data_IF_978173410690
#
_entry.id   IF_978173410690
#
_cell.length_a   1.000
_cell.length_b   1.000
_cell.length_c   1.000
_cell.angle_alpha   90.00
_cell.angle_beta   90.00
_cell.angle_gamma   90.00
#
_symmetry.space_group_name_H-M   'P 1'
#
loop_
_entity.id
_entity.type
_entity.pdbx_description
1 polymer ?
#
# COMPACT_ATOMS: atom_id res chain seq x y z
N UNK A 1 -7.43 -19.11 -12.16
CA UNK A 1 -6.82 -18.41 -10.77
C UNK A 1 -7.22 -19.23 -9.80
N UNK A 2 -6.04 -19.16 -8.79
CA UNK A 2 -6.38 -20.16 -7.87
C UNK A 2 -7.48 -19.69 -6.51
N UNK A 3 -8.02 -20.95 -6.67
CA UNK A 3 -9.51 -19.92 -5.81
C UNK A 3 -9.38 -19.84 -4.27
N UNK A 4 -8.43 -19.94 -3.53
CA UNK A 4 -7.61 -19.16 -2.49
C UNK A 4 -7.29 -17.97 -2.89
N UNK A 5 -6.71 -17.60 -3.91
CA UNK A 5 -6.13 -16.31 -3.71
C UNK A 5 -6.79 -15.06 -2.74
N UNK A 6 -6.48 -13.67 -2.23
CA UNK A 6 -6.97 -12.98 -1.87
C UNK A 6 -6.55 -11.56 -2.67
N UNK A 7 -7.29 -10.42 -3.20
CA UNK A 7 -7.71 -9.58 -4.02
C UNK A 7 -8.00 -8.39 -3.31
N UNK A 8 -7.63 -7.06 -3.81
CA UNK A 8 -7.48 -6.51 -3.71
C UNK A 8 -8.05 -5.48 -4.43
N UNK A 9 -9.18 -4.72 -4.23
CA UNK A 9 -9.84 -3.91 -4.90
C UNK A 9 -9.71 -2.54 -4.61
N UNK A 10 -9.14 -1.53 -5.65
CA UNK A 10 -8.76 -0.22 -5.26
C UNK A 10 -9.71 0.73 -6.64
N UNK A 11 -10.69 1.84 -5.72
CA UNK A 11 -11.06 2.87 -6.66
C UNK A 11 -9.85 3.52 -7.44
N UNK A 12 -10.25 4.23 -8.59
CA UNK A 12 -9.23 4.84 -9.56
C UNK A 12 -8.48 6.24 -9.33
N UNK A 13 -10.30 6.91 -8.40
CA UNK A 13 -10.34 8.17 -8.44
C UNK A 13 -10.00 8.44 -6.83
N UNK A 14 -10.03 7.43 -6.00
CA UNK A 14 -10.15 8.06 -4.50
C UNK A 14 -8.43 7.76 -3.90
N UNK A 15 -8.68 8.61 -3.07
CA UNK A 15 -7.54 8.30 -1.76
C UNK A 15 -7.63 8.12 -0.34
N UNK A 16 -6.50 7.83 0.21
CA UNK A 16 -6.61 7.91 2.17
C UNK A 16 -7.02 5.94 2.07
N UNK A 17 -7.07 5.51 1.57
CA UNK A 17 -7.81 4.09 1.53
C UNK A 17 -9.51 3.82 1.38
N UNK A 18 -10.29 5.06 1.06
CA UNK A 18 -11.44 4.92 1.23
C UNK A 18 -11.57 4.15 -0.21
N UNK A 19 -12.80 3.25 0.31
CA UNK A 19 -13.23 2.11 -1.18
C UNK A 19 -12.17 1.13 -0.90
N UNK A 20 -11.56 0.83 -0.44
CA UNK A 20 -10.71 -0.18 -0.73
C UNK A 20 -11.27 -1.40 0.30
N UNK A 21 -11.61 -2.60 -0.60
CA UNK A 21 -11.99 -4.06 -0.38
C UNK A 21 -11.17 -5.29 -0.35
N UNK A 22 -11.10 -6.32 0.53
CA UNK A 22 -10.87 -7.16 -0.04
C UNK A 22 -11.81 -8.62 -0.40
N UNK A 23 -11.31 -9.25 -1.59
CA UNK A 23 -11.99 -10.05 -1.83
C UNK A 23 -11.68 -11.55 -1.89
N UNK A 24 -12.00 -12.61 -2.01
CA UNK A 24 -11.60 -13.64 -2.15
C UNK A 24 -12.76 -15.14 -2.60
N UNK A 25 -13.50 -14.30 -2.92
CA UNK A 25 -14.58 -14.75 -3.99
C UNK A 25 -15.38 -13.81 -4.88
N UNK A 26 -15.45 -14.29 -6.34
CA UNK A 26 -16.01 -13.27 -7.07
C UNK A 26 -17.56 -13.01 -6.52
N UNK A 27 -18.24 -14.05 -5.48
CA UNK A 27 -19.74 -13.54 -5.42
C UNK A 27 -19.46 -12.41 -4.33
N UNK A 28 -18.47 -12.11 -3.47
CA UNK A 28 -18.44 -10.70 -3.04
C UNK A 28 -19.29 -8.88 -3.85
N UNK A 29 -17.65 -9.62 -4.46
CA UNK A 29 -18.39 -8.63 -5.73
C UNK A 29 -19.82 -8.20 -6.04
N UNK A 30 -20.15 -9.19 -6.61
CA UNK A 30 -22.46 -9.14 -7.01
C UNK A 30 -22.77 -8.08 -5.77
N UNK A 31 -22.33 -8.87 -4.13
CA UNK A 31 -22.74 -8.46 -3.49
C UNK A 31 -22.56 -6.74 -3.28
N UNK A 32 -21.31 -6.43 -3.05
CA UNK A 32 -21.17 -4.86 -3.01
C UNK A 32 -21.90 -3.81 -4.07
N UNK A 33 -21.79 -4.53 -5.48
CA UNK A 33 -22.70 -3.81 -6.44
C UNK A 33 -23.78 -3.71 -6.49
N UNK A 34 -24.29 -4.51 -5.33
CA UNK A 34 -25.97 -4.25 -5.59
C UNK A 34 -25.88 -3.45 -3.51
N UNK A 35 -25.14 -3.38 -2.88
CA UNK A 35 -25.69 -2.74 -1.59
C UNK A 35 -24.86 -1.62 -1.57
N UNK A 36 -24.13 -1.00 -2.89
CA UNK A 36 -23.89 0.34 -3.54
C UNK A 36 -24.84 1.08 -4.13
N UNK A 37 -26.13 0.60 -4.41
CA UNK A 37 -27.43 0.89 -5.09
C UNK A 37 -28.24 1.24 -4.15
N UNK A 38 -28.11 0.92 -2.54
CA UNK A 38 -28.83 0.89 -1.82
C UNK A 38 -28.33 1.86 -0.43
N UNK A 39 -26.93 2.36 -0.67
CA UNK A 39 -26.71 3.62 0.01
C UNK A 39 -27.25 4.91 -0.25
N UNK A 40 -27.61 5.89 0.74
CA UNK A 40 -27.97 7.13 -0.33
C UNK A 40 -26.64 7.65 -0.60
N UNK A 41 -26.55 7.18 -1.29
CA UNK A 41 -25.16 8.33 -1.84
C UNK A 41 -25.95 8.66 -3.42
N UNK A 42 -25.93 10.06 -3.25
CA UNK A 42 -26.29 10.86 -4.60
C UNK A 42 -25.82 9.94 -5.84
N UNK A 43 -26.83 9.86 -6.42
CA UNK A 43 -26.33 8.89 -7.77
C UNK A 43 -25.35 9.69 -8.36
N UNK A 44 -24.04 9.30 -8.64
CA UNK A 44 -22.92 9.33 -9.32
C UNK A 44 -23.08 9.27 -10.45
N UNK A 45 -23.36 9.76 -11.49
CA UNK A 45 -23.79 9.01 -12.91
C UNK A 45 -22.42 8.69 -13.96
N UNK A 46 -21.34 8.64 -13.02
CA UNK A 46 -20.12 8.26 -13.28
C UNK A 46 -19.59 6.77 -12.62
N UNK A 47 -19.82 5.84 -13.71
CA UNK A 47 -19.15 4.37 -13.26
C UNK A 47 -18.01 4.62 -11.93
N UNK A 48 -18.26 4.10 -11.35
CA UNK A 48 -16.53 4.19 -10.46
C UNK A 48 -15.66 3.09 -10.94
N UNK A 49 -14.36 3.64 -11.75
CA UNK A 49 -13.63 2.44 -12.28
C UNK A 49 -12.88 2.05 -11.40
N UNK A 50 -12.63 0.27 -11.17
CA UNK A 50 -11.64 -0.48 -10.17
C UNK A 50 -10.64 -0.86 -10.40
N UNK A 51 -9.31 -0.83 -9.86
CA UNK A 51 -8.10 -1.64 -10.24
C UNK A 51 -8.41 -2.70 -9.53
N UNK A 52 -8.06 -3.92 -9.87
CA UNK A 52 -7.84 -6.01 -9.19
C UNK A 52 -6.75 -5.65 -9.41
N UNK A 53 -5.97 -6.26 -7.83
CA UNK A 53 -4.64 -6.48 -7.87
C UNK A 53 -4.37 -8.31 -6.77
N UNK A 54 -3.32 -8.76 -6.71
CA UNK A 54 -3.38 -9.43 -6.11
C UNK A 54 -3.32 -9.23 -4.75
N UNK A 55 -3.49 -9.70 -3.82
CA UNK A 55 -2.98 -9.24 -2.29
C UNK A 55 -2.01 -10.01 -2.05
N UNK A 56 -1.30 -9.12 -1.19
CA UNK A 56 0.25 -10.13 -0.33
C UNK A 56 -0.29 -10.64 0.75
N UNK A 57 -0.24 -11.93 0.81
CA UNK A 57 -0.94 -12.20 2.01
C UNK A 57 0.01 -12.50 2.89
N UNK A 58 1.14 -12.83 2.37
CA UNK A 58 2.62 -13.06 3.70
C UNK A 58 3.54 -12.44 3.46
N UNK A 59 2.83 -10.75 4.08
CA UNK A 59 4.39 -9.44 3.75
C UNK A 59 4.63 -9.73 5.22
N UNK A 60 6.07 -8.86 5.11
CA UNK A 60 7.09 -9.25 6.35
C UNK A 60 6.41 -8.22 7.13
N UNK A 61 6.20 -9.10 8.46
CA UNK A 61 6.04 -8.53 9.79
C UNK A 61 7.12 -7.85 10.52
N UNK A 62 6.45 -6.76 11.38
CA UNK A 62 7.64 -6.23 12.44
C UNK A 62 6.81 -6.01 14.02
N UNK A 63 6.89 -7.14 14.79
CA UNK A 63 6.06 -7.63 15.79
C UNK A 63 4.59 -7.71 16.15
N UNK A 64 4.76 -8.69 14.64
CA UNK A 64 3.15 -9.34 14.39
C UNK A 64 2.65 -8.05 13.45
N UNK A 65 2.95 -7.37 13.13
CA UNK A 65 2.03 -5.77 12.07
C UNK A 65 2.94 -5.77 10.53
N UNK A 66 1.44 -5.61 10.21
CA UNK A 66 1.91 -5.61 8.81
C UNK A 66 2.80 -3.85 8.91
N UNK A 67 2.99 -3.39 7.48
CA UNK A 67 3.64 -2.37 7.51
C UNK A 67 3.53 -1.95 5.92
N UNK A 68 3.61 -0.30 5.26
CA UNK A 68 4.24 -0.36 3.97
C UNK A 68 5.45 0.95 4.19
N UNK A 69 6.26 1.03 3.28
CA UNK A 69 7.30 2.32 2.95
C UNK A 69 6.87 3.40 2.37
N UNK A 70 6.80 4.36 3.29
CA UNK A 70 6.88 6.17 2.51
C UNK A 70 8.29 6.60 1.88
N UNK A 71 8.45 6.62 0.94
CA UNK A 71 9.71 7.30 0.15
C UNK A 71 9.40 8.40 -0.41
N UNK A 72 10.07 9.07 -0.51
CA UNK A 72 10.41 10.21 -1.16
C UNK A 72 11.22 10.82 -1.66
N UNK A 73 11.06 11.13 -3.27
CA UNK A 73 12.12 11.12 -4.63
C UNK A 73 11.82 12.43 -5.25
N UNK A 74 12.61 13.29 -5.51
CA UNK A 74 12.26 14.90 -6.36
C UNK A 74 13.25 13.97 -7.80
N UNK A 75 12.06 14.98 -8.75
CA UNK A 75 12.69 14.53 -10.04
C UNK A 75 12.80 16.03 -10.46
N UNK A 76 14.39 16.23 -10.91
CA UNK A 76 14.71 17.27 -11.35
C UNK A 76 14.31 17.75 -12.77
N UNK A 77 14.73 16.60 -13.74
CA UNK A 77 14.90 16.99 -15.31
C UNK A 77 14.33 15.14 -15.62
N UNK A 78 13.44 15.29 -16.60
CA UNK A 78 13.42 13.76 -17.35
C UNK A 78 14.27 13.98 -18.58
N UNK A 79 14.67 14.88 -18.79
CA UNK A 79 16.33 14.95 -20.24
C UNK A 79 17.14 15.63 -19.55
N UNK A 80 18.19 15.41 -18.94
CA UNK A 80 18.59 13.99 -18.87
C UNK A 80 17.27 13.31 -17.79
N UNK A 81 16.89 12.16 -17.20
CA UNK A 81 16.30 11.64 -16.20
C UNK A 81 17.47 11.93 -15.13
N UNK A 82 16.91 13.14 -13.90
CA UNK A 82 18.02 13.41 -13.22
C UNK A 82 16.88 13.58 -11.47
N UNK A 83 16.74 12.29 -10.79
CA UNK A 83 16.09 11.85 -9.29
C UNK A 83 16.80 11.83 -8.22
N UNK A 84 16.36 12.41 -7.44
CA UNK A 84 16.86 12.09 -5.91
C UNK A 84 16.02 11.72 -4.79
N UNK A 85 16.44 10.57 -4.43
CA UNK A 85 16.17 9.91 -3.17
C UNK A 85 16.31 10.48 -1.68
N UNK A 86 15.04 11.24 -0.95
CA UNK A 86 15.07 11.77 0.12
C UNK A 86 15.58 10.31 1.31
N UNK A 87 17.00 11.20 1.98
CA UNK A 87 17.35 10.27 2.97
C UNK A 87 16.17 9.81 4.05
N UNK A 88 15.30 10.42 4.67
CA UNK A 88 14.07 10.76 5.52
C UNK A 88 12.92 9.94 4.81
N UNK A 89 13.09 8.71 4.49
CA UNK A 89 11.17 7.91 4.75
C UNK A 89 11.16 6.90 5.83
N UNK A 90 9.82 6.34 5.96
CA UNK A 90 9.56 5.92 7.09
C UNK A 90 8.55 4.82 6.86
N UNK A 91 8.50 3.74 7.60
CA UNK A 91 7.18 2.60 7.48
C UNK A 91 6.08 3.49 8.38
N UNK A 92 4.96 2.60 7.89
CA UNK A 92 3.67 3.08 8.61
C UNK A 92 3.09 1.36 8.79
N UNK A 93 2.97 1.37 10.41
CA UNK A 93 2.32 0.32 10.58
C UNK A 93 0.47 0.59 10.38
N UNK A 94 0.16 -0.82 10.59
CA UNK A 94 -1.24 -1.28 10.95
C UNK A 94 -1.48 -1.08 12.70
N UNK A 95 -2.06 -0.98 13.22
CA UNK A 95 -2.40 -0.65 14.76
C UNK A 95 -2.30 -2.17 15.51
N UNK A 96 -3.34 -3.01 14.76
CA UNK A 96 -3.42 -4.75 14.63
C UNK A 96 -2.57 -5.02 14.39
N UNK A 97 -2.65 -6.50 14.89
CA UNK A 97 -1.72 -7.78 14.29
C UNK A 97 -1.82 -8.12 12.92
N UNK A 98 -1.35 -8.49 12.59
CA UNK A 98 -1.63 -9.29 10.94
C UNK A 98 -2.32 -10.56 11.21
N UNK A 99 -3.03 -10.74 10.48
CA UNK A 99 -4.29 -11.95 10.30
C UNK A 99 -4.40 -12.71 8.64
N UNK A 100 -3.96 -13.46 8.54
CA UNK A 100 -4.49 -13.80 6.90
C UNK A 100 -5.84 -15.17 7.01
N UNK A 101 -6.20 -14.83 8.13
CA UNK A 101 -7.71 -15.21 8.16
C UNK A 101 -8.82 -15.04 7.44
N UNK A 102 -9.13 -15.82 6.73
CA UNK A 102 -10.71 -15.47 5.99
C UNK A 102 -11.83 -14.88 6.90
N UNK A 103 -11.69 -15.02 7.74
CA UNK A 103 -12.74 -14.21 8.82
C UNK A 103 -12.68 -13.01 9.06
N UNK A 104 -11.25 -12.35 9.02
CA UNK A 104 -11.41 -10.81 9.07
C UNK A 104 -10.59 -9.96 7.57
N UNK A 105 -11.23 -10.43 6.83
CA UNK A 105 -10.87 -9.99 5.18
C UNK A 105 -11.69 -8.49 5.36
N UNK A 106 -12.93 -8.54 5.85
CA UNK A 106 -13.59 -7.11 6.26
C UNK A 106 -12.59 -6.23 6.99
N UNK A 107 -12.25 -6.99 8.00
CA UNK A 107 -11.25 -6.03 9.12
C UNK A 107 -10.19 -5.02 8.26
N UNK A 108 -10.85 -3.99 7.58
CA UNK A 108 -9.29 -2.90 7.01
C UNK A 108 -8.72 -2.57 7.98
N UNK A 109 -8.55 -2.71 9.63
CA UNK A 109 -7.83 -2.17 10.20
C UNK A 109 -6.43 -3.06 10.39
N UNK A 110 -6.44 -4.57 10.27
CA UNK A 110 -5.65 -5.81 9.89
C UNK A 110 -4.46 -4.92 8.65
N UNK A 111 -5.29 -4.29 7.65
CA UNK A 111 -4.53 -4.91 6.29
C UNK A 111 -4.57 -3.44 5.33
N UNK A 112 -4.83 -2.35 6.14
CA UNK A 112 -4.58 -1.64 5.27
C UNK A 112 -4.01 -0.14 6.63
N UNK A 113 -2.86 -0.20 5.77
CA UNK A 113 -1.59 0.85 6.83
C UNK A 113 -2.18 2.17 6.66
N UNK A 114 -2.90 2.71 6.07
CA UNK A 114 -3.14 4.17 5.83
C UNK A 114 -3.64 5.08 7.19
N UNK A 115 -3.44 5.91 7.15
CA UNK A 115 -3.40 6.53 8.51
C UNK A 115 -4.73 7.14 8.70
N UNK A 116 -5.48 7.69 7.74
CA UNK A 116 -6.95 7.95 7.90
C UNK A 116 -7.96 7.10 8.06
N UNK A 117 -7.40 5.85 8.13
CA UNK A 117 -8.14 4.47 8.31
C UNK A 117 -7.87 4.41 9.65
N UNK A 118 -6.90 4.01 9.99
CA UNK A 118 -5.78 3.64 11.33
C UNK A 118 -6.38 4.30 12.33
N UNK A 119 -6.29 5.90 11.97
CA UNK A 119 -7.07 6.58 13.11
C UNK A 119 -8.10 6.74 13.64
N UNK A 120 -9.09 5.88 13.60
CA UNK A 120 -10.36 5.14 13.68
C UNK A 120 -10.22 3.69 14.50
N UNK A 121 -8.88 3.11 14.31
CA UNK A 121 -9.20 2.10 15.38
C UNK A 121 -8.87 2.69 16.69
N UNK A 122 -9.65 1.51 17.69
CA UNK A 122 -9.32 1.99 19.02
C UNK A 122 -7.55 1.72 19.60
N UNK A 123 -7.11 0.57 19.24
CA UNK A 123 -5.68 0.78 19.72
C UNK A 123 -4.39 2.06 19.14
N UNK A 124 -4.76 3.30 18.36
CA UNK A 124 -4.28 3.77 17.69
C UNK A 124 -3.48 5.04 18.83
N UNK A 125 -2.05 4.72 18.84
CA UNK A 125 -1.29 5.28 20.01
C UNK A 125 -1.06 6.89 18.67
N UNK A 126 -1.61 8.38 19.18
CA UNK A 126 -0.91 9.52 18.22
C UNK A 126 0.15 9.63 18.87
N UNK A 127 0.80 9.27 19.97
CA UNK A 127 2.18 9.91 20.63
C UNK A 127 3.25 9.29 19.61
N UNK A 128 3.43 8.12 19.07
CA UNK A 128 4.33 7.11 18.88
C UNK A 128 3.88 6.87 17.33
N UNK A 129 2.86 7.49 16.83
CA UNK A 129 2.65 7.40 15.41
C UNK A 129 2.66 6.29 14.52
N UNK A 130 3.23 5.11 15.17
CA UNK A 130 3.52 3.62 14.25
C UNK A 130 4.09 4.05 12.93
N UNK A 131 5.20 4.83 13.52
CA UNK A 131 6.42 4.86 12.18
C UNK A 131 7.68 4.64 12.34
N UNK A 132 7.93 3.93 12.01
CA UNK A 132 10.06 3.85 11.99
C UNK A 132 10.48 4.39 10.81
N UNK A 133 11.63 5.16 11.05
CA UNK A 133 12.46 5.46 10.30
C UNK A 133 13.13 4.51 9.47
N UNK A 134 13.79 4.60 7.90
CA UNK A 134 14.05 3.74 7.17
C UNK A 134 15.49 3.56 7.65
N UNK A 135 16.04 4.17 8.48
CA UNK A 135 16.82 3.80 9.16
C UNK A 135 16.87 2.72 10.56
N UNK A 136 16.00 2.77 11.01
CA UNK A 136 15.25 1.81 11.81
C UNK A 136 15.20 0.50 11.13
N UNK A 137 14.24 0.33 10.05
CA UNK A 137 14.04 -0.41 9.23
C UNK A 137 15.34 -1.41 8.79
N UNK A 138 16.22 -0.32 8.56
CA UNK A 138 17.15 -0.78 7.79
C UNK A 138 18.54 -2.16 8.56
N UNK A 139 18.47 -1.26 10.30
CA UNK A 139 18.95 -2.03 11.29
C UNK A 139 18.28 -3.27 11.46
N UNK A 140 16.71 -2.97 11.47
CA UNK A 140 16.16 -4.33 11.72
C UNK A 140 16.13 -5.24 10.78
N UNK A 141 16.44 -5.04 9.53
CA UNK A 141 16.49 -5.86 8.71
C UNK A 141 18.13 -6.39 8.59
N UNK A 142 19.24 -5.81 8.87
CA UNK A 142 20.72 -6.61 9.14
C UNK A 142 21.01 -7.35 10.56
N UNK A 143 20.25 -6.49 11.22
CA UNK A 143 20.25 -7.71 12.62
C UNK A 143 19.51 -8.56 12.99
N UNK A 144 18.39 -8.82 11.58
CA UNK A 144 17.59 -9.95 11.56
C UNK A 144 17.51 -11.17 10.46
N UNK A 145 17.56 -10.42 9.03
CA UNK A 145 18.20 -11.41 7.70
C UNK A 145 19.74 -11.24 7.15
N UNK A 146 20.53 -10.45 8.09
CA UNK A 146 22.05 -9.72 7.80
C UNK A 146 21.87 -8.96 6.73
N UNK A 147 23.23 -8.16 6.48
CA UNK A 147 23.70 -7.08 5.56
C UNK A 147 23.68 -7.29 3.94
N UNK A 148 23.66 -9.11 3.79
CA UNK A 148 23.68 -9.06 2.41
C UNK A 148 22.24 -9.08 1.71
N UNK A 149 20.97 -9.58 2.40
CA UNK A 149 20.02 -9.50 2.16
C UNK A 149 19.75 -8.31 1.99
N UNK A 150 19.52 -7.63 3.43
CA UNK A 150 19.21 -5.85 3.05
C UNK A 150 19.39 -5.34 2.40
N UNK A 151 21.03 -5.10 1.97
CA UNK A 151 21.35 -4.52 0.98
C UNK A 151 20.65 -4.70 -0.61
N UNK A 152 20.80 -6.07 -0.83
CA UNK A 152 19.86 -6.50 -1.91
C UNK A 152 18.51 -6.06 -1.90
N UNK A 153 17.42 -5.81 -0.51
CA UNK A 153 16.12 -5.46 -1.01
C UNK A 153 16.08 -3.35 -1.28
N UNK A 154 16.99 -3.07 -0.22
CA UNK A 154 17.84 -1.37 -0.69
C UNK A 154 17.67 -0.91 -2.00
N UNK A 155 19.11 -1.79 -2.81
CA UNK A 155 18.99 -1.87 -4.21
C UNK A 155 17.59 -2.34 -5.03
N UNK A 156 17.05 -3.12 -4.73
CA UNK A 156 15.93 -3.21 -5.40
C UNK A 156 14.56 -2.43 -5.60
N UNK A 157 14.67 -1.53 -4.39
CA UNK A 157 13.35 -0.67 -3.90
C UNK A 157 14.07 0.24 -4.88
N UNK A 158 15.44 0.85 -4.90
CA UNK A 158 16.16 2.28 -5.68
C UNK A 158 15.92 1.67 -7.12
N UNK A 159 15.97 0.34 -7.60
CA UNK A 159 15.71 0.18 -9.13
C UNK A 159 14.45 0.03 -9.39
N UNK A 160 13.35 -0.34 -8.47
CA UNK A 160 12.04 0.07 -9.16
C UNK A 160 11.59 1.15 -9.36
N UNK A 161 12.00 2.11 -8.23
CA UNK A 161 11.76 3.88 -8.47
C UNK A 161 12.80 4.11 -9.91
N UNK A 162 13.72 3.93 -10.20
CA UNK A 162 14.23 4.53 -11.79
C UNK A 162 13.37 4.06 -11.99
N UNK A 163 13.10 2.59 -12.42
CA UNK A 163 12.53 1.93 -14.05
C UNK A 163 11.01 2.39 -13.50
N UNK A 164 10.32 2.78 -13.04
CA UNK A 164 8.97 3.21 -12.37
C UNK A 164 9.20 5.00 -13.49
N UNK A 165 10.65 5.54 -13.10
CA UNK A 165 10.27 7.05 -13.69
C UNK A 165 10.62 7.26 -14.91
N UNK A 166 11.91 5.69 -15.62
CA UNK A 166 11.89 5.85 -17.02
C UNK A 166 10.58 5.24 -17.59
N UNK A 167 9.67 4.58 -17.53
CA UNK A 167 8.43 4.47 -18.01
C UNK A 167 7.67 5.61 -18.44
N UNK A 168 7.25 6.43 -17.69
CA UNK A 168 6.62 7.43 -18.03
C UNK A 168 7.59 8.77 -18.29
N UNK A 169 8.86 8.50 -18.38
CA UNK A 169 9.83 9.46 -18.93
C UNK A 169 9.53 10.07 -20.71
N UNK A 170 8.59 9.33 -21.82
CA UNK A 170 8.64 9.75 -22.58
C UNK A 170 7.43 10.46 -22.53
N UNK A 171 6.57 9.89 -21.92
CA UNK A 171 5.13 10.82 -21.95
C UNK A 171 5.42 11.92 -21.17
N UNK A 172 6.41 12.01 -20.21
CA UNK A 172 6.31 13.43 -19.64
C UNK A 172 6.82 14.75 -20.54
N UNK A 173 7.91 13.60 -21.34
CA UNK A 173 8.58 14.53 -22.17
C UNK A 173 8.01 14.93 -23.37
N UNK A 174 6.73 14.63 -23.72
CA UNK A 174 6.02 14.88 -24.94
C UNK A 174 4.78 15.67 -24.66
N UNK A 175 4.51 15.88 -23.01
CA UNK A 175 3.55 16.63 -22.74
C UNK A 175 3.62 18.53 -22.15
N UNK A 176 4.09 18.74 -23.91
CA UNK A 176 4.37 20.54 -23.91
C UNK A 176 3.50 20.69 -25.19
#
# INVERSE_FOLDING_TARGET
MDPSSTWIMKPCGKAQGRGIFLINKLSQIKKWSRDGKNANFVASTTKESYIISLYIDNPLLIGGKKFDLRLYVLVTSFRPLKCYMYKLGFCRFCTVKYTASTSELDNIFVHLTNVAIQKHGDDYNPIHGEKWTVANLRLYLESTRGQRVTDKVFDEISWIILQSLKAVAPLINNDK
#
